data_IF_481803490281
#
_entry.id   IF_481803490281
#
_cell.length_a   1.000
_cell.length_b   1.000
_cell.length_c   1.000
_cell.angle_alpha   90.00
_cell.angle_beta   90.00
_cell.angle_gamma   90.00
#
_symmetry.space_group_name_H-M   'P 1'
#
loop_
_entity.id
_entity.type
_entity.pdbx_description
1 polymer ?
#
# COMPACT_ATOMS: atom_id res chain seq x y z
N UNK A 1 -6.11 9.91 -3.42
CA UNK A 1 -4.85 8.71 -3.62
C UNK A 1 -4.70 8.64 -5.57
N UNK A 2 -3.61 7.88 -5.51
CA UNK A 2 -3.45 6.68 -6.99
C UNK A 2 -3.17 5.31 -6.82
N UNK A 3 -3.27 4.73 -7.13
CA UNK A 3 -3.07 3.07 -7.15
C UNK A 3 -2.27 2.49 -8.68
N UNK A 4 -1.50 2.12 -8.36
CA UNK A 4 -1.01 1.47 -9.59
C UNK A 4 0.26 0.07 -8.76
N UNK A 5 0.77 -0.54 -10.03
CA UNK A 5 1.09 -1.95 -9.73
C UNK A 5 2.76 -1.42 -9.39
N UNK A 6 3.21 -2.07 -8.48
CA UNK A 6 4.97 -2.37 -8.01
C UNK A 6 5.39 -2.78 -9.27
N UNK A 7 6.62 -1.78 -10.15
CA UNK A 7 7.45 -2.63 -11.02
C UNK A 7 8.25 -3.29 -11.05
N UNK A 8 8.42 -3.41 -9.48
CA UNK A 8 9.25 -5.07 -8.73
C UNK A 8 8.48 -5.74 -7.98
N UNK A 9 7.62 -6.47 -8.20
CA UNK A 9 6.40 -7.38 -7.36
C UNK A 9 7.28 -7.67 -6.39
N UNK A 10 7.28 -8.00 -5.25
CA UNK A 10 7.33 -9.34 -4.25
C UNK A 10 6.15 -10.06 -4.17
N UNK A 11 4.90 -9.95 -4.67
CA UNK A 11 3.68 -10.85 -4.52
C UNK A 11 3.22 -11.29 -5.57
N UNK A 12 2.27 -11.85 -6.08
CA UNK A 12 1.87 -11.75 -7.09
C UNK A 12 1.03 -10.68 -7.68
N UNK A 13 0.12 -10.36 -6.46
CA UNK A 13 -0.51 -8.61 -6.67
C UNK A 13 0.06 -8.01 -5.71
N UNK A 14 0.79 -6.99 -6.44
CA UNK A 14 1.50 -5.84 -5.27
C UNK A 14 1.43 -4.61 -6.14
N UNK A 15 0.05 -3.86 -5.13
CA UNK A 15 -0.09 -2.58 -5.28
C UNK A 15 0.90 -1.21 -4.35
N UNK A 16 1.35 -0.38 -5.31
CA UNK A 16 1.62 1.08 -3.85
C UNK A 16 0.22 1.65 -4.08
N UNK A 17 -0.28 2.23 -2.65
CA UNK A 17 -1.40 3.48 -2.96
C UNK A 17 -0.60 4.15 -2.35
N UNK A 18 -0.48 5.79 -3.14
CA UNK A 18 -0.03 6.72 -2.59
C UNK A 18 -1.10 7.92 -2.84
N UNK A 19 -0.93 8.77 -1.92
CA UNK A 19 -1.37 9.92 -1.89
C UNK A 19 -1.16 10.83 -3.18
N UNK A 20 -1.78 11.85 -3.71
CA UNK A 20 -1.66 12.79 -5.26
C UNK A 20 -0.39 13.64 -4.38
N UNK A 21 -1.06 14.31 -3.48
CA UNK A 21 0.24 15.35 -2.82
C UNK A 21 0.55 14.29 -1.98
N UNK A 22 2.18 15.49 -2.23
CA UNK A 22 3.54 14.99 -1.30
C UNK A 22 3.34 15.12 0.02
N UNK A 23 3.59 14.14 0.92
CA UNK A 23 3.78 13.55 2.17
C UNK A 23 5.17 12.78 2.56
N UNK A 24 6.32 12.95 3.23
CA UNK A 24 6.82 12.58 2.90
C UNK A 24 6.61 10.98 4.32
N UNK A 25 5.97 11.24 5.12
CA UNK A 25 5.86 10.17 5.87
C UNK A 25 4.71 10.14 6.51
N UNK A 26 4.26 9.14 7.47
CA UNK A 26 2.71 9.37 8.35
C UNK A 26 2.25 10.53 9.14
N UNK A 27 4.15 11.26 9.86
CA UNK A 27 4.06 12.21 10.41
C UNK A 27 3.20 13.39 10.14
N UNK A 28 3.20 13.25 8.69
CA UNK A 28 3.13 14.68 7.92
C UNK A 28 1.85 14.92 7.32
N UNK A 29 1.09 13.78 7.51
CA UNK A 29 -0.07 13.19 6.59
C UNK A 29 -1.71 13.61 7.62
N UNK A 30 -2.79 14.50 7.26
CA UNK A 30 -3.97 14.04 8.05
C UNK A 30 -4.43 13.12 8.08
N UNK A 31 -5.56 12.48 9.23
CA UNK A 31 -6.11 11.42 9.59
C UNK A 31 -7.33 11.06 8.25
N UNK A 32 -7.85 12.13 7.62
CA UNK A 32 -8.71 12.15 6.31
C UNK A 32 -7.80 11.79 5.87
N UNK A 33 -6.74 11.22 4.91
CA UNK A 33 -6.18 10.47 3.85
C UNK A 33 -6.06 9.21 4.40
N UNK A 34 -5.26 9.49 5.69
CA UNK A 34 -5.22 7.77 5.96
C UNK A 34 -6.57 7.09 6.30
N UNK A 35 -7.41 7.27 6.28
CA UNK A 35 -8.77 6.76 6.45
C UNK A 35 -9.42 6.53 4.92
N UNK A 36 -9.05 7.38 4.27
CA UNK A 36 -8.86 7.69 2.46
C UNK A 36 -8.21 6.05 2.20
N UNK A 37 -6.75 5.88 2.42
CA UNK A 37 -5.97 4.82 2.18
C UNK A 37 -6.55 3.36 2.62
N UNK A 38 -7.11 3.66 3.95
CA UNK A 38 -7.90 2.36 4.44
C UNK A 38 -9.15 2.24 3.69
N UNK A 39 -10.11 2.91 3.16
CA UNK A 39 -11.15 2.50 2.21
C UNK A 39 -10.32 2.15 1.21
N UNK A 40 -9.49 2.29 0.45
CA UNK A 40 -8.92 2.38 -0.73
C UNK A 40 -8.17 0.72 -0.66
N UNK A 41 -7.63 0.18 0.68
CA UNK A 41 -7.16 -0.64 0.56
C UNK A 41 -8.35 -2.07 0.66
N UNK A 42 -9.73 -1.87 1.31
CA UNK A 42 -10.56 -2.58 1.70
C UNK A 42 -11.32 -2.51 0.18
N UNK A 43 -11.06 -1.18 -0.48
CA UNK A 43 -12.04 -1.65 -2.13
C UNK A 43 -11.33 -2.76 -2.96
N UNK A 44 -9.90 -2.53 -2.93
CA UNK A 44 -9.39 -3.40 -3.55
C UNK A 44 -9.59 -4.67 -3.56
N UNK A 45 -9.17 -4.90 -2.09
CA UNK A 45 -9.39 -6.48 -1.81
C UNK A 45 -11.13 -7.54 -2.32
N UNK A 46 -11.87 -6.16 -2.21
CA UNK A 46 -13.11 -6.27 -2.77
C UNK A 46 -13.44 -6.47 -4.02
N UNK A 47 -13.11 -5.33 -4.88
CA UNK A 47 -12.63 -6.04 -6.25
C UNK A 47 -11.95 -7.07 -6.75
N UNK A 48 -11.19 -7.44 -6.03
CA UNK A 48 -9.95 -8.26 -6.56
C UNK A 48 -10.53 -9.66 -6.09
N UNK A 49 -11.63 -9.95 -5.35
CA UNK A 49 -12.47 -11.07 -4.45
C UNK A 49 -10.62 -11.65 -3.41
N UNK A 50 -10.72 -10.75 -2.95
CA UNK A 50 -9.06 -11.24 -2.16
C UNK A 50 -9.76 -11.73 -0.93
N UNK A 51 -9.39 -12.91 -0.34
CA UNK A 51 -9.44 -13.65 1.03
C UNK A 51 -8.83 -12.96 2.24
N UNK A 52 -7.39 -12.39 1.65
CA UNK A 52 -6.18 -11.92 2.44
C UNK A 52 -5.46 -10.87 1.88
N UNK A 53 -4.76 -9.88 2.77
CA UNK A 53 -4.19 -8.98 2.07
C UNK A 53 -2.65 -8.83 2.91
N UNK A 54 -1.43 -8.43 2.46
CA UNK A 54 -0.35 -7.88 3.64
C UNK A 54 -0.48 -6.42 3.05
N UNK A 55 -0.41 -5.24 4.02
CA UNK A 55 -0.30 -4.09 4.24
C UNK A 55 1.33 -3.55 4.99
N UNK A 56 2.43 -3.52 3.65
CA UNK A 56 3.56 -2.66 4.81
C UNK A 56 3.64 -1.17 4.49
N UNK A 57 4.57 -0.58 5.39
CA UNK A 57 4.48 0.48 4.93
C UNK A 57 5.65 0.89 5.59
N UNK A 58 6.66 1.76 5.25
CA UNK A 58 8.23 1.83 5.45
C UNK A 58 8.38 3.61 5.51
N UNK A 59 9.02 3.69 7.10
CA UNK A 59 9.05 4.93 7.52
C UNK A 59 10.58 4.84 7.53
N UNK A 60 11.26 6.52 7.81
CA UNK A 60 12.73 6.67 7.88
C UNK A 60 13.71 6.15 6.69
N UNK A 61 14.42 5.51 7.23
CA UNK A 61 15.85 4.86 6.44
C UNK A 61 15.34 3.83 5.59
N UNK A 62 14.56 2.93 6.23
CA UNK A 62 13.73 2.00 5.51
C UNK A 62 12.77 2.26 4.13
N UNK A 63 12.27 3.47 3.86
CA UNK A 63 11.46 3.79 2.94
C UNK A 63 12.32 4.75 1.69
N UNK A 64 12.84 4.07 1.64
CA UNK A 64 13.63 4.58 -0.31
C UNK A 64 13.27 5.62 -0.87
N UNK A 65 12.01 5.70 -0.99
CA UNK A 65 11.44 6.90 -1.94
C UNK A 65 10.30 8.02 -0.80
N UNK A 66 11.06 8.74 -0.10
CA UNK A 66 10.46 9.90 0.56
C UNK A 66 9.05 10.49 0.33
N UNK A 67 7.92 10.15 -0.66
CA UNK A 67 6.86 10.01 -0.27
C UNK A 67 5.56 8.81 -0.01
N UNK A 68 5.10 9.50 1.10
CA UNK A 68 4.39 8.14 1.89
C UNK A 68 3.68 7.07 0.59
N UNK A 69 3.73 5.80 0.90
CA UNK A 69 2.95 4.81 0.27
C UNK A 69 2.93 4.04 1.14
N UNK A 70 1.98 2.71 0.35
CA UNK A 70 1.41 1.71 1.43
C UNK A 70 1.81 0.50 0.24
N UNK A 71 2.97 -0.23 0.66
CA UNK A 71 2.95 -1.91 -0.07
C UNK A 71 1.27 -2.53 0.21
N UNK A 72 0.36 -2.99 -0.88
CA UNK A 72 -0.80 -3.60 -0.90
C UNK A 72 -0.34 -4.83 -1.48
N UNK A 73 0.02 -6.24 -0.62
CA UNK A 73 0.47 -7.42 -1.13
C UNK A 73 -0.34 -8.45 -1.24
N UNK A 74 -1.22 -9.31 -1.62
CA UNK A 74 -1.62 -10.24 -2.08
C UNK A 74 -1.05 -11.25 -3.07
N UNK A 75 -1.80 -12.63 -2.59
CA UNK A 75 -1.69 -14.15 -4.07
C UNK A 75 -0.42 -14.94 -3.18
N UNK A 76 0.14 -14.45 -2.29
CA UNK A 76 1.15 -15.19 -1.34
C UNK A 76 1.12 -16.95 -1.74
N UNK A 77 1.74 -17.59 -1.65
CA UNK A 77 1.50 -19.46 -1.31
C UNK A 77 1.51 -19.80 0.13
N UNK A 78 1.57 -20.60 1.05
CA UNK A 78 2.01 -20.88 2.06
C UNK A 78 3.12 -21.22 2.27
N UNK A 79 4.10 -21.09 0.98
CA UNK A 79 5.62 -21.67 1.25
C UNK A 79 6.48 -20.50 1.30
N UNK A 80 5.16 -18.97 0.80
CA UNK A 80 6.03 -17.71 0.90
C UNK A 80 6.80 -16.98 1.75
N UNK A 81 6.07 -18.44 3.06
CA UNK A 81 6.65 -17.62 4.49
C UNK A 81 7.22 -18.43 5.18
#
# INVERSE_FOLDING_TARGET
LVVFKDNQPNAPIHYLIVPKKHYESFSDVSDDILIKMKEMMLTLAKEKELKAFRIVANWGDYQAVKHLHIHFTSGFKKEDY
#
